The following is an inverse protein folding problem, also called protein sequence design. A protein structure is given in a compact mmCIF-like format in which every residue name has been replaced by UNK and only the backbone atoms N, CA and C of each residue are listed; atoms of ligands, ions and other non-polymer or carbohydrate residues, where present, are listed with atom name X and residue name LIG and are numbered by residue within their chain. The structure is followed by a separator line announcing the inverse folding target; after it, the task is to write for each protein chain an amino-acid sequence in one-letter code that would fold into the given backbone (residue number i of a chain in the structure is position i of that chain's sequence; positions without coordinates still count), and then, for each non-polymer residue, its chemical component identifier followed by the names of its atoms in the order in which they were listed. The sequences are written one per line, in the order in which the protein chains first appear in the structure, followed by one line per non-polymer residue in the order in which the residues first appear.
data_IF_052931769476
#
_entry.id   IF_052931769476
#
_cell.length_a   1.000
_cell.length_b   1.000
_cell.length_c   1.000
_cell.angle_alpha   90.00
_cell.angle_beta   90.00
_cell.angle_gamma   90.00
#
_symmetry.space_group_name_H-M   'P 1'
#
loop_
_entity.id
_entity.type
_entity.pdbx_description
1 polymer ?
#
# COMPACT_ATOMS: atom_id res chain seq x y z
N UNK A 1 4.38 -11.23 -1.15
CA UNK A 1 2.92 -11.14 -1.27
C UNK A 1 2.58 -9.89 -1.99
N UNK A 2 1.58 -9.63 -2.75
CA UNK A 2 0.92 -8.78 -2.91
C UNK A 2 0.14 -7.99 -1.84
N UNK A 3 0.14 -6.58 -1.90
CA UNK A 3 -0.40 -5.66 -0.94
C UNK A 3 -1.72 -4.80 -1.72
N UNK A 4 -2.75 -4.77 -0.72
CA UNK A 4 -3.99 -3.61 -1.04
C UNK A 4 -3.87 -2.20 -0.94
N UNK A 5 -3.89 -1.21 -1.74
CA UNK A 5 -3.87 0.21 -1.27
C UNK A 5 -5.02 0.79 -0.45
N UNK A 6 -4.99 0.60 1.05
CA UNK A 6 -6.18 1.06 1.60
C UNK A 6 -6.58 2.88 1.07
N UNK A 7 -7.80 2.58 0.83
CA UNK A 7 -7.96 4.55 0.41
C UNK A 7 -9.03 5.01 1.50
N UNK A 8 -9.01 6.18 1.89
CA UNK A 8 -10.05 7.21 2.23
C UNK A 8 -11.60 6.98 1.75
N UNK A 9 -12.53 6.77 2.39
CA UNK A 9 -13.93 6.01 1.96
C UNK A 9 -14.20 7.91 1.51
N UNK A 10 -13.84 8.81 2.18
CA UNK A 10 -14.67 9.68 1.71
C UNK A 10 -13.95 10.82 0.64
N UNK A 11 -12.81 10.81 0.61
CA UNK A 11 -12.12 11.55 -0.17
C UNK A 11 -11.42 10.82 -1.27
N UNK A 12 -10.85 8.95 -1.41
CA UNK A 12 -10.32 8.48 -2.34
C UNK A 12 -9.01 8.60 -1.67
N UNK A 13 -8.43 9.42 -1.15
CA UNK A 13 -7.20 9.80 -1.23
C UNK A 13 -6.34 8.28 -0.47
N UNK A 14 -5.01 7.63 -0.72
CA UNK A 14 -4.62 6.53 -0.08
C UNK A 14 -4.92 6.78 1.10
N UNK A 15 -4.50 5.89 1.91
CA UNK A 15 -4.93 5.93 3.80
C UNK A 15 -3.61 5.19 4.25
N UNK A 16 -3.06 6.49 4.61
CA UNK A 16 -1.31 6.21 4.65
C UNK A 16 -1.06 5.15 6.35
N UNK A 17 -2.44 5.36 7.31
CA UNK A 17 -2.08 4.87 8.88
C UNK A 17 -2.37 3.56 8.67
N UNK A 18 -3.84 3.06 7.97
CA UNK A 18 -4.23 1.60 7.48
C UNK A 18 -3.13 1.12 6.45
N UNK A 19 -2.30 2.05 5.88
CA UNK A 19 -1.55 1.13 4.94
C UNK A 19 -0.27 0.74 5.43
N UNK A 20 -0.05 1.38 6.77
CA UNK A 20 1.45 0.66 7.68
C UNK A 20 1.21 -0.22 8.27
N UNK A 21 -0.22 0.26 8.78
CA UNK A 21 -0.33 -1.14 9.80
C UNK A 21 -0.80 -2.15 9.19
N UNK A 22 -1.49 -2.03 7.92
CA UNK A 22 -1.42 -3.73 7.21
C UNK A 22 0.28 -4.35 7.21
N UNK A 23 0.97 -3.43 6.25
CA UNK A 23 2.42 -3.98 6.60
C UNK A 23 3.20 -3.98 7.57
N UNK A 24 2.74 -3.73 8.88
CA UNK A 24 3.55 -4.03 10.21
C UNK A 24 2.78 -5.53 9.89
N UNK A 25 1.80 -5.94 10.13
CA UNK A 25 1.17 -7.20 9.95
C UNK A 25 1.95 -8.02 9.34
N UNK A 26 2.25 -7.97 8.10
CA UNK A 26 2.98 -8.91 7.09
C UNK A 26 4.29 -8.96 7.61
N UNK A 27 4.65 -8.30 8.12
CA UNK A 27 6.28 -8.55 8.23
C UNK A 27 6.17 -9.30 9.95
N UNK A 28 5.13 -9.30 10.49
CA UNK A 28 4.96 -10.46 11.61
C UNK A 28 4.94 -11.69 11.13
N UNK A 29 4.59 -12.17 9.52
CA UNK A 29 4.44 -13.25 9.32
C UNK A 29 5.87 -14.21 8.52
N UNK A 30 6.16 -14.88 8.38
CA UNK A 30 6.93 -15.97 7.86
C UNK A 30 7.61 -15.41 6.27
N UNK A 31 6.94 -14.24 5.92
CA UNK A 31 7.24 -14.01 4.09
C UNK A 31 8.46 -13.25 3.99
N UNK A 32 9.25 -13.32 2.67
CA UNK A 32 10.10 -13.00 2.06
C UNK A 32 10.40 -11.27 1.30
N UNK A 33 9.07 -11.17 1.67
CA UNK A 33 8.73 -9.35 1.63
C UNK A 33 7.37 -9.18 0.63
N UNK A 34 6.50 -8.33 0.79
CA UNK A 34 5.91 -7.71 -0.14
C UNK A 34 5.92 -7.07 -1.52
N UNK A 35 5.24 -6.90 -2.31
CA UNK A 35 4.98 -5.89 -3.36
C UNK A 35 3.72 -5.11 -3.47
N UNK A 36 4.06 -4.05 -3.73
CA UNK A 36 3.30 -2.71 -3.80
C UNK A 36 3.15 -2.23 -5.37
N UNK A 37 1.89 -2.06 -5.75
CA UNK A 37 1.71 -1.17 -7.13
C UNK A 37 1.33 -2.87 -8.41
N UNK A 38 0.81 -3.29 -7.58
CA UNK A 38 0.57 -4.63 -8.39
C UNK A 38 -0.46 -4.61 -8.85
N UNK A 39 -1.48 -5.15 -9.65
CA UNK A 39 -2.99 -5.50 -9.65
C UNK A 39 -4.06 -5.50 -8.47
N UNK A 40 -3.13 -6.49 -7.55
CA UNK A 40 -4.22 -6.19 -6.17
C UNK A 40 -3.42 -4.72 -5.26
N UNK A 41 -2.83 -4.04 -5.64
CA UNK A 41 -2.24 -2.59 -4.98
C UNK A 41 -2.82 -1.69 -6.01
N UNK A 42 -4.14 -1.95 -6.43
CA UNK A 42 -4.52 -0.96 -7.77
C UNK A 42 -3.69 0.13 -8.56
N UNK A 43 -2.18 -0.53 -8.86
CA UNK A 43 -1.17 0.41 -9.64
C UNK A 43 -1.74 0.90 -11.02
N UNK A 44 -2.33 0.27 -11.63
CA UNK A 44 -2.69 0.91 -13.11
C UNK A 44 -3.94 1.83 -12.68
N UNK A 45 -4.55 2.19 -10.96
CA UNK A 45 -5.00 4.02 -10.90
C UNK A 45 -4.67 4.84 -10.32
N UNK A 46 -3.40 4.18 -9.47
CA UNK A 46 -2.51 5.20 -8.64
C UNK A 46 -2.35 6.00 -9.55
N UNK A 47 -2.16 6.90 -9.21
CA UNK A 47 -0.86 8.48 -10.10
C UNK A 47 0.65 8.13 -9.55
N UNK A 48 1.02 8.69 -10.51
CA UNK A 48 2.72 8.65 -9.80
C UNK A 48 3.48 9.73 -8.55
N UNK A 49 2.17 10.64 -8.13
CA UNK A 49 2.23 11.03 -6.98
C UNK A 49 2.05 10.22 -5.89
N UNK A 50 1.12 9.62 -6.12
CA UNK A 50 0.33 8.55 -5.26
C UNK A 50 1.48 7.41 -5.18
N UNK A 51 2.06 6.68 -5.72
CA UNK A 51 3.32 5.99 -6.26
C UNK A 51 4.61 5.93 -5.13
N UNK A 52 4.63 7.39 -5.41
CA UNK A 52 5.93 7.67 -4.32
C UNK A 52 5.67 8.12 -3.30
N UNK A 53 4.22 8.65 -2.69
CA UNK A 53 3.94 8.53 -1.82
C UNK A 53 3.70 7.05 -1.03
N UNK A 54 3.17 5.80 -1.69
CA UNK A 54 3.31 4.79 -1.06
C UNK A 54 4.45 4.40 -1.14
N UNK A 55 5.67 4.59 -1.73
CA UNK A 55 6.77 3.55 -1.61
C UNK A 55 6.97 4.66 -0.32
N UNK A 56 7.32 5.67 -0.05
CA UNK A 56 7.86 6.30 1.22
C UNK A 56 7.01 5.34 2.50
N UNK A 57 5.97 5.70 2.07
CA UNK A 57 5.11 4.68 3.43
C UNK A 57 5.57 3.51 3.92
N UNK A 58 6.19 2.89 2.77
CA UNK A 58 6.50 1.76 3.15
C UNK A 58 7.94 1.37 3.11
N UNK A 59 8.69 2.39 3.10
CA UNK A 59 10.16 2.32 4.03
C UNK A 59 9.84 2.33 5.41
#
# INVERSE_FOLDING_TARGET
VPVTTPFDPVTGDVAPVSFRENLRRWLETPINGYVIFGSTGEGALLDDDEKVRLAEYAR
#
